data_IF_776355290849
#
_entry.id   IF_776355290849
#
_cell.length_a   1.000
_cell.length_b   1.000
_cell.length_c   1.000
_cell.angle_alpha   90.00
_cell.angle_beta   90.00
_cell.angle_gamma   90.00
#
_symmetry.space_group_name_H-M   'P 1'
#
loop_
_entity.id
_entity.type
_entity.pdbx_description
1 polymer ?
#
# COMPACT_ATOMS: atom_id res chain seq x y z
N UNK A 1 0.62 5.26 0.06
CA UNK A 1 1.93 5.03 -0.34
C UNK A 1 1.60 4.34 -1.46
N UNK A 2 2.13 4.30 -2.58
CA UNK A 2 2.93 4.08 -3.87
C UNK A 2 4.04 3.63 -3.91
N UNK A 3 3.90 1.77 -4.87
CA UNK A 3 4.90 0.86 -4.45
C UNK A 3 5.23 0.94 -6.76
N UNK A 4 6.11 1.44 -7.18
CA UNK A 4 6.65 1.71 -8.41
C UNK A 4 7.49 0.27 -8.60
N UNK A 5 6.73 -0.48 -9.50
CA UNK A 5 7.54 -1.16 -10.54
C UNK A 5 7.42 -0.41 -11.87
N UNK A 6 8.35 -0.52 -12.89
CA UNK A 6 8.41 0.05 -14.50
C UNK A 6 7.94 -1.11 -14.66
N UNK A 7 6.02 -0.55 -15.07
CA UNK A 7 5.38 -1.33 -15.63
C UNK A 7 4.38 -2.05 -14.36
N UNK A 8 4.21 -2.10 -13.05
CA UNK A 8 3.40 -2.61 -12.27
C UNK A 8 3.37 -2.11 -10.86
N UNK A 9 2.33 -1.19 -10.76
CA UNK A 9 2.05 -0.18 -9.67
C UNK A 9 1.12 -0.99 -8.62
N UNK A 10 1.66 -1.26 -7.26
CA UNK A 10 0.90 -1.41 -6.01
C UNK A 10 0.68 0.12 -5.36
N UNK A 11 -0.43 -0.24 -4.81
CA UNK A 11 -0.83 0.55 -3.78
C UNK A 11 -1.44 0.27 -2.24
N UNK A 12 -0.72 1.15 -1.29
CA UNK A 12 -0.53 0.03 0.23
C UNK A 12 -1.15 1.52 0.68
N UNK A 13 -2.50 1.66 1.62
CA UNK A 13 -3.12 2.64 2.20
C UNK A 13 -1.88 2.30 3.89
N UNK A 14 -1.96 3.30 4.76
CA UNK A 14 -1.46 3.70 5.79
C UNK A 14 -1.49 5.18 6.70
N UNK A 15 -1.87 5.42 7.61
CA UNK A 15 -1.81 6.56 8.56
C UNK A 15 -0.36 6.93 8.31
N UNK A 16 -0.61 8.67 8.12
CA UNK A 16 0.55 9.99 8.30
C UNK A 16 1.51 9.55 9.35
N UNK A 17 0.52 9.52 10.56
CA UNK A 17 1.03 9.21 11.59
C UNK A 17 2.07 8.09 12.13
N UNK A 18 2.19 7.30 11.10
CA UNK A 18 3.07 5.69 11.33
C UNK A 18 4.25 6.31 11.24
N UNK A 19 5.02 5.21 12.17
CA UNK A 19 6.74 5.38 11.56
C UNK A 19 6.89 4.93 10.41
N UNK A 20 6.51 3.96 9.41
CA UNK A 20 6.68 3.73 7.93
C UNK A 20 6.45 4.91 7.09
N UNK A 21 5.41 5.99 7.26
CA UNK A 21 5.91 6.62 6.68
C UNK A 21 7.26 7.69 6.72
N UNK A 22 7.37 7.80 7.92
CA UNK A 22 8.66 8.47 8.17
C UNK A 22 10.18 7.82 7.62
N UNK A 23 10.14 6.57 7.46
CA UNK A 23 10.89 5.59 6.81
C UNK A 23 11.27 5.71 5.40
N UNK A 24 9.48 5.81 4.78
CA UNK A 24 9.76 6.08 3.35
C UNK A 24 10.42 7.18 3.27
N UNK A 25 9.79 8.11 3.45
CA UNK A 25 10.28 9.78 3.30
C UNK A 25 11.92 9.49 3.45
N UNK A 26 12.59 9.08 4.09
CA UNK A 26 13.40 9.35 4.75
C UNK A 26 14.56 8.24 3.75
N UNK A 27 13.87 6.79 3.70
CA UNK A 27 14.65 5.55 2.34
C UNK A 27 13.70 4.88 1.93
N UNK A 28 13.53 5.43 0.21
CA UNK A 28 12.28 4.61 -0.47
C UNK A 28 12.70 3.67 -0.82
N UNK A 29 13.96 3.20 -0.72
CA UNK A 29 13.58 1.41 -0.91
C UNK A 29 12.93 0.60 -0.53
N UNK A 30 12.41 -0.24 -0.87
CA UNK A 30 11.39 -1.39 -0.35
C UNK A 30 11.43 -2.72 -0.48
N UNK A 31 11.19 -3.62 -0.21
CA UNK A 31 11.31 -4.90 -0.57
C UNK A 31 9.57 -5.60 -0.26
N UNK A 32 8.57 -5.90 -1.46
CA UNK A 32 7.60 -6.60 -1.33
C UNK A 32 7.54 -7.95 -1.20
N UNK A 33 6.89 -8.76 -0.45
CA UNK A 33 6.43 -10.07 -1.16
C UNK A 33 5.11 -10.19 -0.89
N UNK A 34 3.95 -10.84 -1.26
CA UNK A 34 2.98 -11.39 -1.26
C UNK A 34 3.78 -12.53 0.16
N UNK A 35 2.36 -12.55 0.54
CA UNK A 35 2.15 -13.61 2.02
C UNK A 35 0.78 -14.09 2.78
N UNK A 36 0.73 -15.07 3.17
CA UNK A 36 -0.21 -15.30 3.85
C UNK A 36 -0.63 -14.56 5.19
N UNK A 37 -1.74 -14.67 5.39
CA UNK A 37 -2.09 -13.81 6.53
C UNK A 37 -1.14 -13.83 7.87
N UNK A 38 -0.36 -14.81 8.16
CA UNK A 38 0.59 -15.25 9.30
C UNK A 38 1.77 -14.52 8.94
N UNK A 39 1.88 -13.68 8.05
CA UNK A 39 2.97 -13.03 7.06
C UNK A 39 4.31 -14.32 6.22
N UNK A 40 4.22 -15.54 6.65
CA UNK A 40 4.36 -16.47 5.80
C UNK A 40 4.88 -15.84 4.05
N UNK A 41 5.74 -15.68 3.42
CA UNK A 41 6.22 -15.15 2.14
C UNK A 41 5.56 -16.84 1.21
N UNK A 42 4.82 -15.89 0.16
CA UNK A 42 4.40 -17.11 -1.07
C UNK A 42 5.13 -16.86 -1.93
N UNK A 43 5.90 -15.78 -2.17
CA UNK A 43 7.20 -15.90 -3.57
C UNK A 43 8.45 -15.46 -3.14
N UNK A 44 9.33 -14.92 -3.60
CA UNK A 44 10.58 -14.15 -3.08
C UNK A 44 10.11 -12.97 -3.23
N UNK A 45 10.63 -11.76 -2.64
CA UNK A 45 10.53 -10.10 -2.30
C UNK A 45 11.15 -10.05 -3.92
N UNK A 46 10.60 -9.10 -3.90
CA UNK A 46 10.71 -7.34 -5.20
C UNK A 46 11.07 -6.42 -4.81
N UNK A 47 12.33 -6.00 -4.92
CA UNK A 47 12.87 -4.58 -4.35
C UNK A 47 12.04 -3.60 -5.82
N UNK A 48 11.67 -2.34 -4.65
CA UNK A 48 11.02 -1.69 -5.45
C UNK A 48 11.29 -0.53 -4.72
N UNK A 49 10.56 0.55 -5.39
CA UNK A 49 10.78 2.18 -4.92
C UNK A 49 9.51 2.41 -4.30
N UNK A 50 9.14 3.13 -3.27
CA UNK A 50 8.18 3.75 -2.30
C UNK A 50 8.49 5.17 -3.07
N UNK A 51 6.79 5.45 -2.80
CA UNK A 51 6.26 7.04 -2.96
C UNK A 51 5.22 7.33 -2.19
N UNK A 52 5.02 8.62 -1.58
CA UNK A 52 4.00 8.97 -1.40
C UNK A 52 3.30 9.77 -2.17
N UNK A 53 1.22 9.06 -2.27
CA UNK A 53 0.76 9.72 -2.70
C UNK A 53 -0.11 10.89 -2.09
N UNK A 54 0.07 11.84 -2.78
CA UNK A 54 -0.57 13.14 -2.05
C UNK A 54 -1.32 13.89 -3.07
N UNK A 55 -1.77 13.35 -4.38
CA UNK A 55 -3.06 13.63 -4.41
C UNK A 55 -4.44 13.23 -3.88
N UNK A 56 -5.29 14.50 -3.39
CA UNK A 56 -6.56 13.89 -2.76
C UNK A 56 -7.17 13.29 -3.16
N UNK A 57 -7.30 13.41 -5.18
CA UNK A 57 -8.44 12.24 -5.58
C UNK A 57 -8.13 11.38 -5.75
N UNK A 58 -6.57 10.51 -6.15
CA UNK A 58 -6.21 9.51 -6.10
C UNK A 58 -6.57 8.58 -4.34
N UNK A 59 -5.97 9.53 -3.94
CA UNK A 59 -6.55 9.62 -2.23
C UNK A 59 -7.71 9.27 -2.00
N UNK A 60 -8.99 9.58 -2.08
CA UNK A 60 -10.01 9.11 -1.88
C UNK A 60 -10.62 8.16 -2.87
N UNK A 61 -10.55 8.16 -4.13
CA UNK A 61 -10.37 6.79 -5.01
C UNK A 61 -9.91 5.62 -4.06
N UNK A 62 -8.97 5.47 -3.85
CA UNK A 62 -8.80 4.53 -3.21
C UNK A 62 -8.87 3.98 -1.48
N UNK A 63 -9.17 5.09 -0.80
CA UNK A 63 -9.89 5.20 0.25
C UNK A 63 -11.56 4.90 0.51
N UNK A 64 -12.14 4.73 -0.48
CA UNK A 64 -13.51 4.51 -1.05
C UNK A 64 -13.02 3.02 -1.34
N UNK A 65 -12.24 2.40 -1.77
CA UNK A 65 -12.15 1.47 -2.58
C UNK A 65 -12.06 -0.09 -1.50
N UNK A 66 -10.40 0.79 -0.17
CA UNK A 66 -10.50 -0.40 0.88
C UNK A 66 -11.30 -0.09 1.48
N UNK A 67 -11.76 0.72 2.06
CA UNK A 67 -12.79 1.21 2.86
C UNK A 67 -14.36 0.57 2.68
N UNK A 68 -14.80 0.10 1.14
CA UNK A 68 -15.96 0.12 0.62
C UNK A 68 -16.57 -1.18 1.68
N UNK A 69 -17.36 -0.25 2.22
CA UNK A 69 -18.38 -0.81 3.30
C UNK A 69 -18.93 -2.47 2.85
N UNK A 70 -18.69 -3.59 3.15
CA UNK A 70 -19.49 -4.22 3.23
C UNK A 70 -21.52 -4.22 3.22
N UNK A 71 -22.03 -3.56 2.47
CA UNK A 71 -23.00 -2.56 2.47
C UNK A 71 -24.29 -3.91 1.59
N UNK A 72 -23.58 -5.24 2.01
CA UNK A 72 -24.56 -6.02 0.93
C UNK A 72 -24.93 -7.35 1.91
N UNK A 73 -24.47 -7.24 3.18
CA UNK A 73 -25.59 -7.91 4.21
C UNK A 73 -26.18 -7.56 5.18
N UNK A 74 -27.12 -7.22 4.84
CA UNK A 74 -28.71 -7.46 5.70
C UNK A 74 -29.54 -7.22 4.87
N UNK A 75 -30.12 -8.65 4.89
CA UNK A 75 -31.19 -9.07 4.39
C UNK A 75 -31.37 -10.76 4.92
#
# INVERSE_FOLDING_TARGET
MVLRRKQNLVRAHTDDSTGKVKRISRNPKVRIAPSYFRGKPKAEYIDARAELETSPEIIEKYHSKIYKKTASKQL
#
